data_IF_040744138798
#
_entry.id   IF_040744138798
#
_cell.length_a   1.000
_cell.length_b   1.000
_cell.length_c   1.000
_cell.angle_alpha   90.00
_cell.angle_beta   90.00
_cell.angle_gamma   90.00
#
_symmetry.space_group_name_H-M   'P 1'
#
loop_
_entity.id
_entity.type
_entity.pdbx_description
1 polymer ?
#
# COMPACT_ATOMS: atom_id res chain seq x y z
N UNK A 1 13.93 1.98 34.67
CA UNK A 1 15.48 1.20 35.25
C UNK A 1 15.65 -0.09 34.56
N UNK A 2 16.54 0.17 33.18
CA UNK A 2 16.94 -0.75 32.40
C UNK A 2 17.65 -2.17 33.32
N UNK A 3 17.22 -3.23 33.03
CA UNK A 3 17.84 -4.46 33.79
C UNK A 3 19.79 -4.28 33.20
N UNK A 4 20.03 -4.94 33.97
CA UNK A 4 21.49 -5.55 33.00
C UNK A 4 21.64 -6.48 32.91
N UNK A 5 21.78 -6.47 31.48
CA UNK A 5 21.84 -7.37 30.36
C UNK A 5 22.65 -8.62 30.69
N UNK A 6 23.43 -8.65 30.98
CA UNK A 6 24.49 -9.68 31.83
C UNK A 6 23.91 -10.54 32.99
N UNK A 7 22.79 -9.85 33.88
CA UNK A 7 22.38 -10.52 35.10
C UNK A 7 21.19 -11.14 34.76
N UNK A 8 20.44 -9.98 33.71
CA UNK A 8 18.56 -11.01 33.40
C UNK A 8 19.06 -11.58 32.14
N UNK A 9 19.63 -11.80 31.74
CA UNK A 9 20.53 -13.30 30.86
C UNK A 9 20.59 -14.21 31.63
N UNK A 10 21.02 -14.58 32.36
CA UNK A 10 21.63 -15.27 33.62
C UNK A 10 20.34 -16.05 34.04
N UNK A 11 19.32 -14.97 34.51
CA UNK A 11 17.42 -15.85 35.56
C UNK A 11 17.09 -16.29 33.99
N UNK A 12 17.36 -15.51 33.20
CA UNK A 12 16.72 -16.11 31.72
C UNK A 12 16.52 -17.37 31.49
N UNK A 13 18.13 -17.91 30.84
CA UNK A 13 18.75 -18.84 30.89
C UNK A 13 17.78 -19.75 31.91
N UNK A 14 18.25 -19.61 33.11
CA UNK A 14 18.38 -20.39 34.30
C UNK A 14 16.36 -20.89 34.44
N UNK A 15 15.83 -19.90 33.97
CA UNK A 15 14.49 -20.34 33.79
C UNK A 15 14.31 -20.98 33.06
N UNK A 16 14.27 -20.70 31.45
CA UNK A 16 14.08 -21.36 30.33
C UNK A 16 14.07 -22.75 30.71
N UNK A 17 15.42 -22.78 30.92
CA UNK A 17 15.93 -24.63 31.07
C UNK A 17 15.06 -25.56 32.06
N UNK A 18 14.89 -24.45 33.38
CA UNK A 18 14.30 -25.00 34.78
C UNK A 18 12.22 -25.68 33.81
N UNK A 19 11.96 -24.61 33.13
CA UNK A 19 10.61 -24.48 33.24
C UNK A 19 10.62 -26.06 31.88
N UNK A 20 11.53 -25.61 30.62
CA UNK A 20 11.10 -26.49 29.80
C UNK A 20 11.98 -27.79 30.22
N UNK A 21 12.57 -28.39 31.10
CA UNK A 21 12.80 -29.51 32.06
C UNK A 21 11.80 -29.96 32.52
N UNK A 22 10.77 -29.27 33.04
CA UNK A 22 9.67 -30.09 34.07
C UNK A 22 8.39 -29.77 32.91
N UNK A 23 8.61 -29.30 31.87
CA UNK A 23 7.54 -29.69 30.78
C UNK A 23 7.95 -31.24 30.35
N UNK A 24 9.16 -32.02 30.57
CA UNK A 24 9.06 -32.85 29.95
C UNK A 24 9.96 -32.48 28.86
N UNK A 25 11.14 -31.63 28.35
CA UNK A 25 12.07 -31.91 27.62
C UNK A 25 12.95 -31.85 27.85
N UNK A 26 14.23 -33.06 26.61
CA UNK A 26 15.04 -32.96 26.79
C UNK A 26 16.32 -31.88 27.32
N UNK A 27 16.89 -31.74 28.43
CA UNK A 27 18.02 -31.02 28.58
C UNK A 27 18.68 -30.21 27.70
N UNK A 28 19.07 -30.89 26.64
CA UNK A 28 19.95 -30.17 25.52
C UNK A 28 18.97 -29.76 24.86
N UNK A 29 17.59 -30.04 24.24
CA UNK A 29 16.58 -28.64 23.68
C UNK A 29 16.95 -27.76 24.92
N UNK A 30 16.03 -27.98 25.57
CA UNK A 30 15.97 -26.71 26.86
C UNK A 30 17.31 -25.67 26.77
N UNK A 31 18.31 -26.12 27.13
CA UNK A 31 19.63 -25.51 26.60
C UNK A 31 20.12 -25.01 25.12
N UNK A 32 19.66 -25.47 24.44
CA UNK A 32 19.53 -24.98 22.64
C UNK A 32 19.00 -24.11 22.42
N UNK A 33 17.08 -24.10 23.52
CA UNK A 33 16.57 -23.02 22.65
C UNK A 33 17.21 -21.35 23.94
N UNK A 34 16.97 -22.10 25.45
CA UNK A 34 17.86 -20.87 26.03
C UNK A 34 19.20 -20.43 25.42
N UNK A 35 20.14 -20.93 24.93
CA UNK A 35 20.81 -20.16 24.26
C UNK A 35 20.30 -19.64 22.52
N UNK A 36 19.64 -19.44 22.09
CA UNK A 36 18.50 -19.00 20.98
C UNK A 36 17.82 -17.51 21.48
N UNK A 37 17.78 -17.68 23.16
CA UNK A 37 17.01 -16.56 23.28
C UNK A 37 17.80 -15.59 24.23
N UNK A 38 19.40 -16.02 24.14
CA UNK A 38 19.97 -15.39 25.01
C UNK A 38 20.34 -13.29 24.75
N UNK A 39 20.89 -12.50 25.57
CA UNK A 39 20.58 -11.06 25.28
C UNK A 39 21.99 -10.62 26.00
N UNK A 40 22.61 -11.59 25.39
CA UNK A 40 24.22 -11.68 25.44
C UNK A 40 24.88 -12.29 24.34
N UNK A 41 25.84 -11.76 23.69
CA UNK A 41 26.77 -12.46 22.59
C UNK A 41 27.42 -12.95 23.41
N UNK A 42 27.97 -14.76 22.98
CA UNK A 42 29.12 -15.26 23.12
C UNK A 42 30.46 -14.62 23.42
N UNK A 43 30.93 -13.62 22.71
CA UNK A 43 32.23 -12.99 23.20
C UNK A 43 32.00 -11.70 24.34
N UNK A 44 30.61 -11.71 24.70
CA UNK A 44 30.34 -10.89 26.06
C UNK A 44 30.29 -9.54 25.56
N UNK A 45 30.52 -9.25 24.12
CA UNK A 45 30.65 -7.86 23.40
C UNK A 45 29.36 -7.05 23.44
N UNK A 46 28.42 -7.80 22.89
CA UNK A 46 26.94 -7.30 22.25
C UNK A 46 26.08 -7.96 23.62
N UNK A 47 25.20 -6.71 24.42
CA UNK A 47 23.98 -7.06 24.89
C UNK A 47 22.75 -6.10 24.45
N UNK A 48 22.03 -7.07 24.90
CA UNK A 48 20.19 -6.20 24.12
C UNK A 48 19.81 -6.07 25.47
N UNK A 49 18.66 -5.42 25.52
CA UNK A 49 17.62 -5.34 26.68
C UNK A 49 16.49 -5.09 25.72
N UNK A 50 15.37 -5.31 26.20
CA UNK A 50 13.96 -5.14 25.76
C UNK A 50 13.11 -4.46 26.33
N UNK A 51 12.50 -3.05 26.58
CA UNK A 51 11.25 -2.31 27.51
C UNK A 51 10.21 -2.17 26.42
N UNK A 52 9.05 -1.92 26.74
CA UNK A 52 7.63 -1.67 26.52
C UNK A 52 7.78 -0.04 27.19
N UNK A 53 7.50 0.33 26.31
CA UNK A 53 6.34 2.19 26.58
C UNK A 53 4.97 1.36 27.33
N UNK A 54 4.38 2.45 28.53
CA UNK A 54 3.02 2.59 28.99
C UNK A 54 2.07 2.93 27.84
N UNK A 55 1.63 2.59 26.73
CA UNK A 55 0.52 2.90 25.54
C UNK A 55 0.23 1.66 24.58
N UNK A 56 -1.21 2.15 24.55
CA UNK A 56 -1.91 1.06 23.95
C UNK A 56 -1.41 0.80 22.33
N UNK A 57 -0.86 1.59 21.82
CA UNK A 57 -0.21 1.55 19.99
C UNK A 57 1.16 2.04 20.28
N UNK A 58 1.97 2.00 19.22
CA UNK A 58 3.04 2.75 18.61
C UNK A 58 2.44 4.25 18.23
N UNK A 59 1.58 4.43 17.72
CA UNK A 59 1.62 6.07 17.66
C UNK A 59 0.95 6.77 19.19
N UNK A 60 0.79 6.07 20.11
CA UNK A 60 0.61 6.85 21.07
C UNK A 60 1.93 7.07 21.81
N UNK A 61 3.09 6.33 21.29
CA UNK A 61 4.86 6.38 22.08
C UNK A 61 4.48 8.36 21.32
N UNK A 62 4.81 9.07 21.83
CA UNK A 62 5.43 10.59 22.05
C UNK A 62 7.04 10.59 21.88
N UNK A 63 7.18 11.85 21.47
CA UNK A 63 8.36 11.91 20.82
C UNK A 63 9.31 12.21 22.32
N UNK A 64 8.35 12.88 23.52
CA UNK A 64 9.22 13.16 25.00
C UNK A 64 9.47 11.32 24.87
N UNK A 65 8.69 10.27 24.91
CA UNK A 65 9.12 9.26 25.24
C UNK A 65 10.10 8.65 24.77
N UNK A 66 10.62 8.96 23.42
CA UNK A 66 11.66 8.70 22.71
C UNK A 66 12.61 9.37 23.16
N UNK A 67 12.59 10.39 23.20
CA UNK A 67 13.77 11.74 24.13
C UNK A 67 14.23 10.69 25.23
N UNK A 68 13.44 10.09 26.38
CA UNK A 68 13.96 9.39 27.75
C UNK A 68 14.56 8.59 27.14
N UNK A 69 14.37 7.40 26.11
CA UNK A 69 15.07 6.64 25.37
C UNK A 69 16.87 7.33 25.08
N UNK A 70 16.34 8.46 24.17
CA UNK A 70 17.72 8.94 23.49
C UNK A 70 18.82 8.92 24.65
N UNK A 71 18.15 9.88 25.49
CA UNK A 71 18.54 10.49 26.89
C UNK A 71 19.47 9.32 27.50
N UNK A 72 18.78 7.73 27.26
CA UNK A 72 19.61 7.03 28.42
C UNK A 72 20.60 6.11 27.29
N UNK A 73 20.55 6.19 26.51
CA UNK A 73 21.34 6.35 25.17
C UNK A 73 22.53 6.66 25.12
N UNK A 74 22.98 8.11 25.57
CA UNK A 74 23.41 9.18 25.76
C UNK A 74 24.51 8.65 26.73
N UNK A 75 23.61 8.68 27.50
CA UNK A 75 24.80 7.73 29.27
C UNK A 75 24.96 6.59 28.83
N UNK A 76 24.93 5.60 28.35
CA UNK A 76 25.76 4.70 27.31
C UNK A 76 27.15 5.06 27.05
N UNK A 77 26.85 6.06 25.63
CA UNK A 77 27.76 6.64 24.77
C UNK A 77 28.68 7.59 25.51
N UNK A 78 28.34 7.88 26.10
CA UNK A 78 29.48 8.61 27.33
C UNK A 78 30.29 8.02 28.90
N UNK A 79 29.59 6.77 28.52
CA UNK A 79 30.47 5.84 29.24
C UNK A 79 31.31 4.94 28.41
N UNK A 80 31.35 5.21 26.92
CA UNK A 80 32.12 4.44 25.78
C UNK A 80 31.28 3.33 24.82
N UNK A 81 30.44 2.94 25.58
CA UNK A 81 29.70 2.17 24.65
C UNK A 81 29.34 2.63 23.50
N UNK A 82 28.82 2.02 22.36
CA UNK A 82 28.36 1.84 21.16
C UNK A 82 26.81 1.26 21.60
N UNK A 83 25.93 2.26 21.64
CA UNK A 83 24.57 2.25 22.34
C UNK A 83 23.35 2.48 20.64
N UNK A 84 22.57 1.98 20.80
CA UNK A 84 21.40 2.06 19.20
C UNK A 84 20.16 1.25 20.21
N UNK A 85 19.01 2.56 19.80
CA UNK A 85 17.43 1.37 19.83
C UNK A 85 17.14 1.29 18.64
N UNK A 86 16.14 0.45 18.55
CA UNK A 86 15.58 -0.06 17.71
C UNK A 86 14.14 -0.91 17.73
N UNK A 87 13.46 -1.08 17.03
CA UNK A 87 11.92 -1.90 17.26
C UNK A 87 10.49 -0.95 17.22
N UNK A 88 9.53 -1.48 17.07
CA UNK A 88 8.31 -0.65 16.93
C UNK A 88 7.86 0.49 17.55
N UNK A 89 8.21 0.98 18.83
CA UNK A 89 7.88 1.42 19.84
C UNK A 89 8.96 3.02 19.69
N UNK A 90 10.40 2.72 19.05
CA UNK A 90 10.58 3.34 19.20
C UNK A 90 11.74 4.18 17.42
N UNK A 91 10.99 3.41 16.63
CA UNK A 91 11.28 3.98 15.14
C UNK A 91 10.36 5.16 15.00
N UNK A 92 10.14 5.47 13.67
CA UNK A 92 9.54 6.76 13.16
C UNK A 92 8.32 5.45 13.12
N UNK A 93 6.63 6.32 13.58
CA UNK A 93 5.74 5.97 13.13
C UNK A 93 5.66 5.63 11.37
N UNK A 94 4.82 4.30 10.78
CA UNK A 94 4.60 5.17 9.44
C UNK A 94 3.36 5.90 9.07
N UNK A 95 4.38 6.93 9.26
CA UNK A 95 3.53 8.39 9.31
C UNK A 95 2.97 7.81 8.14
N UNK A 96 1.72 8.23 7.62
CA UNK A 96 0.51 8.29 6.32
C UNK A 96 0.75 9.93 5.86
N UNK A 97 1.58 10.49 5.44
CA UNK A 97 1.91 11.40 5.17
C UNK A 97 1.12 12.05 3.98
N UNK A 98 0.26 12.57 4.78
CA UNK A 98 -0.54 13.44 4.03
C UNK A 98 -0.39 14.56 2.98
N UNK A 99 0.45 14.95 3.08
CA UNK A 99 1.28 16.06 1.59
C UNK A 99 1.56 14.79 0.72
N UNK A 100 2.26 13.22 0.85
CA UNK A 100 2.67 13.02 0.18
C UNK A 100 1.16 12.68 -1.00
N UNK A 101 0.08 11.80 -0.20
CA UNK A 101 -0.81 11.90 -1.10
C UNK A 101 -1.70 12.92 -1.59
N UNK A 102 -1.78 14.18 -1.36
CA UNK A 102 -2.82 15.51 -1.72
C UNK A 102 -1.63 15.33 -3.18
N UNK A 103 -0.50 15.73 -2.96
CA UNK A 103 0.44 15.52 -4.36
C UNK A 103 0.16 14.32 -5.05
N UNK A 104 -0.30 13.47 -4.82
CA UNK A 104 -0.12 12.25 -5.25
C UNK A 104 -1.63 12.50 -6.29
N UNK A 105 -2.80 12.51 -5.63
CA UNK A 105 -3.80 12.97 -6.08
C UNK A 105 -4.03 14.22 -7.10
N UNK A 106 -3.19 15.07 -6.75
CA UNK A 106 -2.98 16.65 -7.46
C UNK A 106 -2.23 15.97 -9.03
N UNK A 107 -1.10 14.97 -8.97
CA UNK A 107 -0.91 14.70 -10.15
C UNK A 107 -1.88 13.87 -10.77
N UNK A 108 -2.52 13.18 -10.33
CA UNK A 108 -3.36 11.95 -10.79
C UNK A 108 -4.26 12.95 -11.60
N UNK A 109 -5.01 13.98 -10.92
CA UNK A 109 -6.11 15.09 -11.35
C UNK A 109 -5.54 15.76 -12.83
N UNK A 110 -4.12 16.01 -12.52
CA UNK A 110 -3.56 16.90 -13.53
C UNK A 110 -2.99 16.00 -14.98
N UNK A 111 -2.83 14.74 -14.48
CA UNK A 111 -2.87 13.87 -15.76
C UNK A 111 -4.13 13.68 -16.81
N UNK A 112 -4.88 13.28 -15.92
CA UNK A 112 -6.67 13.25 -16.05
C UNK A 112 -7.22 14.57 -16.63
N UNK A 113 -6.42 15.51 -16.20
CA UNK A 113 -6.96 16.64 -17.24
C UNK A 113 -6.39 16.84 -18.55
N UNK A 114 -5.30 16.83 -18.58
CA UNK A 114 -4.46 16.26 -19.75
C UNK A 114 -5.07 15.42 -20.91
N UNK A 115 -5.36 14.36 -20.44
CA UNK A 115 -5.69 13.49 -20.72
C UNK A 115 -7.22 13.51 -21.43
N UNK A 116 -8.29 14.29 -20.72
CA UNK A 116 -9.67 14.05 -20.74
C UNK A 116 -9.85 15.75 -21.53
N UNK A 117 -9.47 16.42 -21.09
CA UNK A 117 -8.99 18.22 -21.78
C UNK A 117 -10.56 18.86 -20.70
N UNK A 118 -11.12 18.32 -19.85
CA UNK A 118 -11.71 18.84 -19.27
C UNK A 118 -12.35 18.63 -17.54
N UNK A 119 -12.28 19.41 -17.20
CA UNK A 119 -12.33 19.55 -14.97
C UNK A 119 -13.25 18.67 -14.57
N UNK A 120 -14.50 18.91 -15.44
CA UNK A 120 -15.68 17.22 -14.76
C UNK A 120 -15.22 16.06 -15.06
N UNK A 121 -14.67 15.78 -16.23
CA UNK A 121 -14.13 14.53 -16.97
C UNK A 121 -13.48 14.32 -15.65
N UNK A 122 -12.25 14.54 -15.26
CA UNK A 122 -11.15 14.65 -14.85
C UNK A 122 -11.67 14.30 -13.34
N UNK A 123 -12.16 14.94 -12.48
CA UNK A 123 -13.00 14.95 -11.15
C UNK A 123 -13.31 13.63 -10.90
N UNK A 124 -14.32 12.90 -11.53
CA UNK A 124 -15.08 11.94 -11.49
C UNK A 124 -15.03 10.85 -11.33
N UNK A 125 -13.47 9.99 -12.26
CA UNK A 125 -12.77 9.22 -11.01
C UNK A 125 -12.01 9.42 -9.95
N UNK A 126 -11.83 10.32 -9.64
CA UNK A 126 -11.09 11.01 -8.06
C UNK A 126 -12.45 10.38 -7.13
N UNK A 127 -13.46 11.24 -7.56
CA UNK A 127 -14.39 11.65 -6.50
C UNK A 127 -15.16 10.09 -6.26
N UNK A 128 -14.90 9.04 -7.41
CA UNK A 128 -15.28 7.80 -7.68
C UNK A 128 -14.47 6.70 -6.62
N UNK A 129 -13.11 7.30 -6.75
CA UNK A 129 -12.21 6.79 -6.00
C UNK A 129 -12.15 6.94 -4.70
N UNK A 130 -12.14 7.85 -4.15
CA UNK A 130 -12.50 8.66 -2.88
C UNK A 130 -13.75 7.76 -2.30
N UNK A 131 -14.90 7.30 -2.88
CA UNK A 131 -16.09 7.00 -2.09
C UNK A 131 -15.57 5.43 -1.90
N UNK A 132 -14.53 5.20 -3.01
CA UNK A 132 -15.09 3.77 -2.71
C UNK A 132 -13.36 2.93 -1.38
N UNK A 133 -12.93 3.95 -1.12
CA UNK A 133 -11.79 4.07 -0.38
C UNK A 133 -12.16 4.42 0.78
N UNK A 134 -13.24 5.49 0.67
CA UNK A 134 -13.73 5.16 1.96
C UNK A 134 -14.34 4.29 2.92
N UNK A 135 -15.21 3.88 1.77
CA UNK A 135 -16.06 2.74 2.20
C UNK A 135 -15.16 1.62 2.80
N UNK A 136 -14.54 1.47 1.97
CA UNK A 136 -13.84 0.64 2.64
C UNK A 136 -12.85 0.53 3.77
N UNK A 137 -12.04 1.98 3.74
CA UNK A 137 -11.66 2.10 5.12
C UNK A 137 -12.49 2.25 6.36
N UNK A 138 -13.60 2.90 6.16
CA UNK A 138 -14.73 2.96 7.32
C UNK A 138 -15.29 1.03 7.58
N UNK A 139 -14.95 0.30 6.87
CA UNK A 139 -15.25 -0.98 7.00
C UNK A 139 -14.26 -1.66 8.08
N UNK A 140 -12.71 -1.83 7.39
CA UNK A 140 -11.41 -1.65 8.08
C UNK A 140 -11.28 -1.06 9.65
N UNK A 141 -11.55 0.37 9.81
CA UNK A 141 -11.78 0.76 10.73
C UNK A 141 -12.90 -0.09 11.56
N UNK A 142 -13.76 -0.47 11.13
CA UNK A 142 -15.32 -1.21 12.28
C UNK A 142 -14.68 -2.52 12.44
N UNK A 143 -13.60 -3.27 11.88
CA UNK A 143 -13.19 -4.57 12.18
C UNK A 143 -12.22 -4.49 13.15
N UNK A 144 -11.73 -3.54 14.02
CA UNK A 144 -10.52 -3.30 14.94
C UNK A 144 -11.14 -2.96 15.76
N UNK A 145 -12.62 -3.64 16.24
CA UNK A 145 -13.24 -3.39 17.44
C UNK A 145 -12.85 -5.11 17.64
N UNK A 146 -13.30 -6.17 16.52
CA UNK A 146 -13.02 -7.71 16.98
C UNK A 146 -11.76 -8.01 16.88
N UNK A 147 -10.66 -7.46 16.15
CA UNK A 147 -9.28 -8.14 15.02
C UNK A 147 -8.26 -7.45 15.24
N UNK A 148 -6.97 -7.58 16.03
CA UNK A 148 -5.88 -6.22 16.17
C UNK A 148 -4.82 -6.03 14.78
N UNK A 149 -5.98 -5.27 13.86
CA UNK A 149 -5.08 -5.23 13.00
C UNK A 149 -3.59 -4.38 13.27
N UNK A 150 -2.85 -4.49 12.04
CA UNK A 150 -1.35 -3.36 12.26
C UNK A 150 -1.53 -2.09 11.32
N UNK A 151 -0.86 -1.52 11.75
CA UNK A 151 -1.18 0.13 11.54
C UNK A 151 -0.82 0.09 9.84
N UNK A 152 -0.24 -0.83 9.51
CA UNK A 152 -0.20 -0.43 7.92
C UNK A 152 -0.80 -1.00 6.67
N UNK A 153 -1.97 -2.15 7.74
CA UNK A 153 -2.88 -2.47 7.01
C UNK A 153 -4.45 -1.41 6.20
N UNK A 154 -4.66 -0.52 6.85
CA UNK A 154 -5.55 0.58 7.01
C UNK A 154 -4.85 1.38 5.55
N UNK A 155 -3.16 1.61 5.77
CA UNK A 155 -2.65 2.74 4.87
C UNK A 155 -2.21 1.67 3.24
N UNK A 156 -2.18 0.41 3.26
CA UNK A 156 -1.95 -0.20 2.23
C UNK A 156 -3.36 -0.49 1.42
N UNK A 157 -4.25 -1.11 2.20
CA UNK A 157 -5.80 -1.03 1.56
C UNK A 157 -6.51 0.68 1.02
N UNK A 158 -5.52 1.75 1.73
CA UNK A 158 -6.18 2.67 0.73
C UNK A 158 -5.14 2.71 -0.15
N UNK A 159 -4.13 2.88 0.01
CA UNK A 159 -3.31 2.96 -1.30
C UNK A 159 -3.86 2.17 -2.65
N UNK A 160 -3.80 0.63 -2.36
CA UNK A 160 -4.36 -0.07 -3.32
C UNK A 160 -5.72 0.37 -4.04
N UNK A 161 -6.28 0.47 -2.75
CA UNK A 161 -8.24 1.03 -3.20
C UNK A 161 -8.04 2.30 -3.86
N UNK A 162 -7.66 3.02 -3.65
CA UNK A 162 -7.47 4.53 -4.39
C UNK A 162 -7.22 4.39 -5.91
N UNK A 163 -5.31 3.54 -5.86
CA UNK A 163 -4.74 3.28 -7.29
C UNK A 163 -5.94 2.50 -8.51
N UNK A 164 -6.04 2.00 -8.16
CA UNK A 164 -7.64 0.63 -8.68
C UNK A 164 -9.08 1.28 -9.09
N UNK A 165 -9.47 2.09 -8.05
CA UNK A 165 -10.64 3.14 -8.08
C UNK A 165 -10.51 3.78 -9.55
N UNK A 166 -9.06 4.54 -9.15
CA UNK A 166 -9.06 5.51 -10.55
C UNK A 166 -9.09 5.32 -11.79
N UNK A 167 -7.96 3.74 -11.76
CA UNK A 167 -7.77 3.10 -13.34
C UNK A 167 -9.03 2.82 -13.54
N UNK A 168 -9.87 1.88 -12.83
CA UNK A 168 -11.25 1.16 -13.26
C UNK A 168 -12.21 2.59 -13.71
N UNK A 169 -12.34 3.28 -12.85
CA UNK A 169 -13.06 4.69 -13.13
C UNK A 169 -12.58 4.92 -14.67
N UNK A 170 -11.24 5.35 -14.72
CA UNK A 170 -10.43 5.87 -16.18
C UNK A 170 -10.87 4.93 -17.20
N UNK A 171 -10.95 3.58 -17.39
CA UNK A 171 -11.26 2.79 -18.51
C UNK A 171 -12.62 3.18 -18.75
N UNK A 172 -13.68 3.02 -17.70
CA UNK A 172 -15.59 3.09 -18.07
C UNK A 172 -15.43 4.43 -18.79
N UNK A 173 -15.24 5.82 -18.20
CA UNK A 173 -14.99 7.24 -18.38
C UNK A 173 -14.83 7.30 -20.07
N UNK A 174 -12.78 6.83 -20.18
CA UNK A 174 -12.68 6.33 -21.32
C UNK A 174 -13.78 6.13 -22.70
N UNK A 175 -14.17 4.90 -22.05
CA UNK A 175 -15.35 4.22 -23.43
C UNK A 175 -16.46 5.08 -23.48
N UNK A 176 -16.81 5.70 -22.26
CA UNK A 176 -18.25 6.44 -22.34
C UNK A 176 -17.61 7.43 -23.29
N UNK A 177 -16.64 8.32 -23.26
CA UNK A 177 -16.09 9.28 -24.15
C UNK A 177 -16.23 8.67 -25.74
N UNK A 178 -15.91 7.52 -26.01
CA UNK A 178 -16.28 7.00 -27.28
C UNK A 178 -17.59 6.83 -27.80
N UNK A 179 -18.36 6.41 -26.73
CA UNK A 179 -19.48 6.26 -27.09
C UNK A 179 -20.71 7.21 -26.77
N UNK A 180 -20.08 8.41 -26.05
CA UNK A 180 -20.54 9.69 -26.53
C UNK A 180 -20.64 10.52 -27.89
N UNK A 181 -19.79 9.85 -28.87
CA UNK A 181 -19.89 10.28 -30.39
C UNK A 181 -21.12 9.83 -30.94
N UNK A 182 -21.57 9.23 -30.80
CA UNK A 182 -23.02 8.35 -31.24
C UNK A 182 -24.40 7.85 -30.96
N UNK A 183 -24.11 7.70 -29.52
CA UNK A 183 -24.93 7.52 -28.43
C UNK A 183 -25.63 8.82 -27.56
N UNK A 184 -26.79 8.94 -26.95
CA UNK A 184 -27.49 9.74 -25.53
C UNK A 184 -26.50 9.63 -24.18
N UNK A 185 -26.46 10.29 -23.20
CA UNK A 185 -26.09 10.45 -21.99
C UNK A 185 -25.98 8.67 -21.66
N UNK A 186 -27.46 8.09 -21.09
CA UNK A 186 -27.46 7.15 -20.55
C UNK A 186 -27.49 6.00 -21.44
N UNK A 187 -27.47 6.43 -22.89
CA UNK A 187 -27.00 4.66 -23.62
C UNK A 187 -25.53 4.55 -24.00
N UNK A 188 -24.88 5.87 -23.23
CA UNK A 188 -23.45 5.86 -23.56
C UNK A 188 -22.55 4.71 -22.38
N UNK A 189 -23.47 5.38 -21.23
CA UNK A 189 -22.67 4.90 -20.32
C UNK A 189 -23.12 3.79 -19.90
N UNK A 190 -24.71 3.33 -19.96
CA UNK A 190 -25.16 1.67 -20.15
C UNK A 190 -23.81 0.68 -21.03
N UNK A 191 -23.62 0.95 -21.82
CA UNK A 191 -22.46 0.81 -23.16
C UNK A 191 -20.98 0.66 -22.36
N UNK A 192 -20.63 2.02 -22.10
CA UNK A 192 -19.41 1.72 -21.65
C UNK A 192 -19.08 0.27 -20.52
N UNK A 193 -19.98 0.75 -19.58
CA UNK A 193 -20.50 -0.54 -18.80
C UNK A 193 -20.71 -1.91 -19.18
N UNK A 194 -21.41 -2.18 -20.10
CA UNK A 194 -21.45 -3.04 -20.50
C UNK A 194 -20.13 -4.01 -21.16
N UNK A 195 -19.15 -2.78 -21.99
CA UNK A 195 -17.81 -2.99 -23.31
C UNK A 195 -16.60 -3.09 -21.96
N UNK A 196 -16.62 -2.11 -21.23
CA UNK A 196 -15.11 -1.47 -20.42
C UNK A 196 -15.44 -2.20 -18.81
N UNK A 197 -17.02 -2.40 -18.21
CA UNK A 197 -16.93 -2.75 -17.25
C UNK A 197 -16.22 -4.46 -17.41
N UNK A 198 -16.66 -5.22 -17.69
CA UNK A 198 -16.41 -6.69 -18.16
C UNK A 198 -14.62 -6.98 -17.75
N UNK A 199 -14.43 -5.81 -18.71
CA UNK A 199 -12.73 -6.10 -17.93
C UNK A 199 -12.35 -5.58 -16.96
N UNK A 200 -13.15 -4.34 -16.40
CA UNK A 200 -12.54 -4.04 -14.96
C UNK A 200 -13.01 -4.67 -13.77
N UNK A 201 -14.54 -5.73 -14.15
CA UNK A 201 -14.58 -7.07 -13.36
C UNK A 201 -13.45 -8.18 -13.28
N UNK A 202 -12.86 -8.35 -14.70
CA UNK A 202 -11.94 -9.47 -14.56
C UNK A 202 -10.80 -8.97 -13.96
N UNK A 203 -10.30 -8.11 -14.39
CA UNK A 203 -9.00 -7.56 -13.75
C UNK A 203 -9.28 -7.19 -12.25
N UNK A 204 -10.05 -6.45 -11.47
CA UNK A 204 -10.44 -6.87 -9.87
C UNK A 204 -10.52 -8.39 -9.42
N UNK A 205 -11.05 -8.95 -10.36
CA UNK A 205 -11.54 -10.07 -9.78
C UNK A 205 -9.52 -10.83 -9.79
N UNK A 206 -9.40 -10.67 -10.42
CA UNK A 206 -7.92 -10.62 -10.53
C UNK A 206 -6.67 -10.55 -9.47
N UNK A 207 -6.87 -9.41 -9.50
CA UNK A 207 -6.36 -8.49 -8.09
C UNK A 207 -6.74 -8.59 -6.93
N UNK A 208 -8.39 -8.84 -6.76
CA UNK A 208 -8.96 -9.89 -5.31
C UNK A 208 -8.21 -11.41 -5.10
N UNK A 209 -8.33 -11.94 -6.06
CA UNK A 209 -7.79 -12.96 -6.23
C UNK A 209 -6.40 -13.58 -5.28
N UNK A 210 -5.44 -12.70 -5.88
CA UNK A 210 -4.46 -12.34 -5.77
C UNK A 210 -3.89 -11.90 -3.95
N UNK A 211 -5.07 -10.89 -4.01
CA UNK A 211 -4.68 -10.40 -2.78
C UNK A 211 -5.06 -11.48 -1.59
N UNK A 212 -6.48 -12.01 -1.48
CA UNK A 212 -6.60 -13.24 -0.80
C UNK A 212 -5.58 -14.03 -0.34
N UNK A 213 -5.39 -14.56 -1.63
CA UNK A 213 -3.93 -15.16 -1.72
C UNK A 213 -2.74 -15.57 -0.46
N UNK A 214 -2.20 -14.10 -0.26
CA UNK A 214 -1.77 -13.55 1.01
C UNK A 214 -1.71 -14.55 1.89
N UNK A 215 -2.95 -15.17 2.55
CA UNK A 215 -3.62 -15.50 3.60
C UNK A 215 -3.05 -17.33 3.43
N UNK A 216 -2.20 -17.37 2.33
CA UNK A 216 -1.74 -19.12 2.14
C UNK A 216 0.05 -18.64 2.56
N UNK A 217 0.28 -17.44 2.73
CA UNK A 217 1.69 -17.12 3.34
C UNK A 217 1.64 -17.69 4.93
N UNK A 218 0.59 -18.10 5.56
CA UNK A 218 0.59 -18.11 7.08
C UNK A 218 0.74 -17.23 7.93
N UNK A 219 1.09 -15.91 7.23
CA UNK A 219 1.50 -14.54 8.34
C UNK A 219 0.36 -14.24 8.79
N UNK A 220 0.26 -13.76 10.08
CA UNK A 220 -0.78 -13.34 10.62
C UNK A 220 -1.13 -11.97 10.09
N UNK A 221 -0.02 -11.03 10.24
CA UNK A 221 -0.56 -9.34 9.62
C UNK A 221 -0.31 -9.63 8.00
N UNK A 222 0.20 -10.20 7.71
CA UNK A 222 0.31 -10.38 6.04
C UNK A 222 -1.04 -11.00 5.58
N UNK A 223 -2.10 -11.71 6.03
CA UNK A 223 -3.57 -12.16 5.85
C UNK A 223 -4.22 -11.22 5.93
N UNK A 224 -4.20 -10.53 7.36
CA UNK A 224 -5.21 -9.42 7.50
C UNK A 224 -4.77 -8.43 6.81
N UNK A 225 -3.40 -8.04 6.21
CA UNK A 225 -2.74 -6.83 5.30
C UNK A 225 -4.23 -7.16 3.32
N UNK A 226 -3.62 -8.80 3.56
CA UNK A 226 -4.19 -9.10 1.70
C UNK A 226 -5.93 -8.92 1.90
N UNK A 227 -6.37 -9.63 3.15
CA UNK A 227 -8.17 -9.61 2.97
C UNK A 227 -8.64 -8.24 3.29
N UNK A 228 -7.89 -7.11 3.55
CA UNK A 228 -8.65 -5.72 3.92
C UNK A 228 -8.42 -5.11 2.27
N UNK A 229 -6.96 -5.63 1.97
CA UNK A 229 -6.94 -4.95 0.60
C UNK A 229 -7.57 -5.53 -0.50
N UNK A 230 -8.27 -6.52 -0.50
CA UNK A 230 -8.97 -6.99 -1.42
C UNK A 230 -10.06 -6.77 -1.12
N UNK A 231 -10.40 -6.47 -0.12
CA UNK A 231 -11.94 -6.01 0.14
C UNK A 231 -12.20 -4.30 -0.50
N UNK A 232 -11.02 -3.75 0.07
CA UNK A 232 -11.11 -2.18 -0.56
C UNK A 232 -11.31 -2.87 -2.27
N UNK A 233 -10.54 -3.66 -2.57
CA UNK A 233 -10.48 -3.01 -4.28
C UNK A 233 -12.15 -3.95 -4.45
N UNK A 234 -12.56 -4.71 -3.82
CA UNK A 234 -13.86 -5.40 -3.92
C UNK A 234 -14.78 -3.88 -4.08
N UNK A 235 -14.85 -3.44 -3.06
CA UNK A 235 -15.53 -2.22 -3.16
C UNK A 235 -15.13 -1.17 -4.24
N UNK A 236 -14.06 -0.64 -4.28
CA UNK A 236 -13.62 0.34 -5.52
C UNK A 236 -14.07 -0.13 -6.81
N UNK A 237 -14.05 -1.49 -7.28
CA UNK A 237 -15.35 -2.22 -8.24
C UNK A 237 -16.40 -2.00 -8.61
N UNK A 238 -17.05 -2.18 -7.27
CA UNK A 238 -18.47 -1.94 -7.54
C UNK A 238 -18.63 -0.46 -7.18
N UNK A 239 -18.10 0.46 -6.82
CA UNK A 239 -18.35 2.02 -7.07
C UNK A 239 -18.01 2.65 -8.37
N UNK A 240 -16.51 1.89 -8.88
CA UNK A 240 -16.68 2.71 -10.65
C UNK A 240 -17.58 1.68 -11.48
N UNK A 241 -18.36 0.50 -11.16
CA UNK A 241 -18.95 0.06 -12.05
C UNK A 241 -21.13 0.32 -11.77
N UNK A 242 -21.00 0.96 -10.70
CA UNK A 242 -22.34 1.79 -10.34
C UNK A 242 -22.38 3.13 -10.52
N UNK A 243 -21.94 3.76 -9.16
CA UNK A 243 -21.59 5.03 -8.79
C UNK A 243 -21.15 6.26 -10.22
N UNK A 244 -20.02 5.68 -10.90
CA UNK A 244 -19.88 6.50 -12.02
C UNK A 244 -20.61 6.38 -13.21
N UNK A 245 -21.32 5.41 -13.59
CA UNK A 245 -21.91 5.42 -14.34
C UNK A 245 -23.47 5.89 -14.36
N UNK A 246 -23.60 6.20 -13.46
CA UNK A 246 -25.24 6.76 -12.76
C UNK A 246 -24.36 8.34 -13.20
N UNK A 247 -23.57 8.75 -12.57
CA UNK A 247 -22.85 10.44 -12.73
C UNK A 247 -22.73 10.43 -13.81
N UNK A 248 -21.95 9.79 -14.86
CA UNK A 248 -22.26 9.74 -16.42
C UNK A 248 -23.57 10.05 -17.00
N UNK A 249 -24.04 8.76 -16.63
CA UNK A 249 -25.76 9.28 -17.03
C UNK A 249 -26.55 10.36 -16.74
N UNK A 250 -26.88 10.81 -15.69
CA UNK A 250 -26.84 11.75 -14.83
C UNK A 250 -26.37 13.45 -15.21
N UNK A 251 -25.12 13.13 -15.79
CA UNK A 251 -24.33 14.88 -16.09
C UNK A 251 -24.86 14.84 -17.59
N UNK A 252 -25.05 13.88 -18.35
CA UNK A 252 -24.97 13.96 -19.57
C UNK A 252 -23.88 14.49 -20.39
N UNK A 253 -24.50 15.78 -21.26
CA UNK A 253 -23.28 16.59 -21.80
C UNK A 253 -22.30 17.44 -20.72
N UNK A 254 -23.08 17.47 -19.61
CA UNK A 254 -22.07 18.29 -18.51
C UNK A 254 -21.01 17.49 -17.93
N UNK A 255 -20.83 16.22 -18.26
CA UNK A 255 -19.94 15.10 -17.88
C UNK A 255 -18.90 16.03 -18.55
N UNK A 256 -18.68 16.25 -19.51
CA UNK A 256 -17.23 17.22 -20.56
C UNK A 256 -17.04 18.66 -20.38
N UNK A 257 -17.95 18.98 -19.19
CA UNK A 257 -17.86 20.90 -19.11
C UNK A 257 -16.37 21.04 -18.63
N UNK A 258 -16.34 22.57 -18.75
CA UNK A 258 -15.15 23.12 -17.97
C UNK A 258 -13.68 22.56 -19.31
N UNK A 259 -14.12 22.55 -20.57
CA UNK A 259 -13.22 22.02 -21.35
C UNK A 259 -12.38 23.36 -21.74
N UNK A 260 -10.81 22.76 -21.66
CA UNK A 260 -10.20 23.80 -21.71
C UNK A 260 -9.09 24.02 -23.24
N UNK A 261 -9.71 24.84 -24.13
CA UNK A 261 -9.11 24.90 -25.26
C UNK A 261 -8.16 24.42 -26.09
N UNK A 262 -7.18 24.80 -25.03
CA UNK A 262 -5.81 25.09 -25.71
C UNK A 262 -4.82 23.04 -25.24
N UNK A 263 -5.62 22.17 -24.68
CA UNK A 263 -5.44 21.16 -24.02
C UNK A 263 -6.30 20.23 -24.14
N UNK A 264 -7.83 20.44 -24.93
CA UNK A 264 -8.56 19.47 -25.35
C UNK A 264 -7.79 18.46 -26.33
N UNK A 265 -7.30 17.58 -26.15
CA UNK A 265 -6.76 16.73 -26.87
C UNK A 265 -7.43 15.97 -28.13
N UNK A 266 -8.53 17.16 -29.19
CA UNK A 266 -9.06 16.88 -30.54
C UNK A 266 -7.88 16.43 -31.34
N UNK A 267 -6.90 17.86 -31.04
CA UNK A 267 -5.92 17.98 -32.44
C UNK A 267 -5.13 17.07 -32.15
N UNK A 268 -4.41 16.73 -30.68
CA UNK A 268 -3.50 15.28 -29.91
C UNK A 268 -3.77 14.08 -31.20
N UNK A 269 -5.08 13.94 -31.38
CA UNK A 269 -5.40 12.42 -31.58
C UNK A 269 -4.85 12.07 -33.15
N UNK A 270 -4.75 13.08 -34.18
CA UNK A 270 -4.46 12.90 -35.67
C UNK A 270 -2.94 12.81 -35.53
N UNK A 271 -1.99 13.18 -34.78
CA UNK A 271 -0.79 13.36 -34.71
C UNK A 271 -0.44 12.82 -32.85
N UNK A 272 -0.80 12.15 -32.97
CA UNK A 272 -0.50 10.94 -31.40
C UNK A 272 1.30 10.58 -30.72
N UNK A 273 1.62 11.17 -30.05
CA UNK A 273 3.21 11.38 -29.63
C UNK A 273 2.82 9.24 -29.90
N UNK A 274 1.42 8.75 -28.86
CA UNK A 274 1.52 7.61 -28.81
C UNK A 274 1.73 6.55 -30.20
N UNK A 275 1.18 7.13 -31.69
CA UNK A 275 1.31 6.38 -33.25
C UNK A 275 2.62 6.80 -33.52
N UNK A 276 3.24 7.37 -33.12
CA UNK A 276 4.81 7.54 -33.34
C UNK A 276 5.22 6.32 -32.58
N UNK A 277 5.39 6.65 -31.28
CA UNK A 277 5.55 5.39 -30.14
C UNK A 277 5.66 3.97 -30.76
N UNK A 278 3.95 3.55 -31.28
CA UNK A 278 3.88 2.32 -31.63
C UNK A 278 4.55 1.95 -33.05
N UNK A 279 4.62 3.27 -33.98
CA UNK A 279 5.18 2.88 -35.01
C UNK A 279 6.62 2.55 -35.20
N UNK A 280 7.65 2.87 -33.82
CA UNK A 280 8.68 2.77 -33.74
C UNK A 280 9.11 1.38 -32.97
N UNK A 281 7.81 0.90 -32.00
CA UNK A 281 7.92 -0.13 -31.53
C UNK A 281 7.80 -1.60 -32.75
N UNK A 282 7.03 -1.16 -33.51
CA UNK A 282 6.38 -2.16 -34.59
C UNK A 282 7.60 -2.47 -35.81
N UNK A 283 8.67 -0.98 -35.95
CA UNK A 283 9.55 -1.11 -37.03
C UNK A 283 10.71 -1.96 -36.72
N UNK A 284 11.21 -1.71 -34.88
CA UNK A 284 12.20 -2.45 -34.01
C UNK A 284 11.70 -3.22 -33.18
N UNK A 285 11.25 -4.23 -32.97
CA UNK A 285 11.07 -4.75 -32.12
C UNK A 285 11.90 -5.51 -31.42
N UNK A 286 12.68 -6.23 -31.84
CA UNK A 286 13.97 -6.46 -31.37
C UNK A 286 14.90 -5.49 -30.58
N UNK A 287 15.30 -4.46 -31.06
CA UNK A 287 15.92 -3.36 -30.43
C UNK A 287 15.07 -3.07 -29.14
N UNK A 288 13.71 -3.09 -29.41
CA UNK A 288 13.09 -2.18 -27.77
C UNK A 288 13.25 -3.04 -27.02
N UNK A 289 12.68 -4.80 -27.48
CA UNK A 289 12.95 -5.61 -26.53
C UNK A 289 14.37 -5.97 -26.18
N UNK A 290 15.37 -6.10 -26.54
CA UNK A 290 16.66 -6.07 -26.08
C UNK A 290 17.28 -4.60 -25.43
N UNK A 291 16.41 -3.80 -25.37
CA UNK A 291 17.05 -2.77 -24.62
C UNK A 291 16.33 -2.77 -23.49
N UNK A 292 14.64 -3.44 -23.55
CA UNK A 292 14.59 -3.35 -21.85
C UNK A 292 14.68 -4.95 -21.45
N UNK A 293 15.27 -6.18 -21.81
CA UNK A 293 16.26 -7.03 -21.28
C UNK A 293 17.69 -6.26 -20.47
N UNK A 294 18.49 -5.52 -21.34
CA UNK A 294 19.28 -5.11 -20.81
C UNK A 294 19.27 -3.71 -19.54
N UNK A 295 18.42 -2.83 -19.65
CA UNK A 295 17.67 -2.15 -18.72
C UNK A 295 17.42 -2.97 -17.59
N UNK A 296 16.77 -3.90 -17.88
CA UNK A 296 16.00 -4.75 -16.52
C UNK A 296 17.28 -5.58 -15.77
N UNK A 297 18.54 -6.21 -16.69
CA UNK A 297 19.43 -6.77 -16.26
C UNK A 297 20.43 -6.10 -15.49
N UNK A 298 20.60 -4.59 -16.12
CA UNK A 298 21.44 -3.71 -15.44
C UNK A 298 20.72 -3.17 -14.06
N UNK A 299 19.82 -3.43 -14.28
CA UNK A 299 19.18 -2.84 -12.76
C UNK A 299 19.26 -4.19 -11.38
N UNK A 300 19.09 -5.40 -12.10
CA UNK A 300 19.13 -6.84 -11.23
C UNK A 300 20.71 -6.82 -10.59
N UNK A 301 21.65 -6.32 -11.67
CA UNK A 301 23.10 -6.50 -11.34
C UNK A 301 23.98 -6.09 -9.80
N UNK A 302 23.00 -5.49 -9.01
CA UNK A 302 23.45 -5.25 -7.97
C UNK A 302 23.04 -6.16 -6.77
N UNK A 303 22.22 -6.89 -7.44
CA UNK A 303 21.47 -8.46 -6.27
C UNK A 303 22.26 -9.28 -6.83
N UNK A 304 22.82 -9.82 -7.63
CA UNK A 304 24.08 -10.32 -7.60
C UNK A 304 24.80 -10.09 -7.33
#
# INVERSE_FOLDING_TARGET
RFGNPVLVNQKLQETIVGQMTQMGLPEEAAQQDAYNLRLVSDDGRIGYTTFEFDAESNFEVTEEDRQIVADAMDIGRAAGLQVEAGGAGYGDPIEVNTTSELIGIGVAFLVLLVTFGSFAASTMPIVSAIVGVGIGALAILSTTHWVELNDVTPVLAVMIGLAVGIDYSLFILSRYRQERKTRSGPDAAGMAVGTAGSSVVFAGATVFVALVALVLAGIEFLSWMGVAAAFTVFVSVLVALTMLPALLGAWGNKAFAGRIPKIAGEHLHERSMGRNWVNFVRRFPALVMAVVIVALGAMSAPVL
#
